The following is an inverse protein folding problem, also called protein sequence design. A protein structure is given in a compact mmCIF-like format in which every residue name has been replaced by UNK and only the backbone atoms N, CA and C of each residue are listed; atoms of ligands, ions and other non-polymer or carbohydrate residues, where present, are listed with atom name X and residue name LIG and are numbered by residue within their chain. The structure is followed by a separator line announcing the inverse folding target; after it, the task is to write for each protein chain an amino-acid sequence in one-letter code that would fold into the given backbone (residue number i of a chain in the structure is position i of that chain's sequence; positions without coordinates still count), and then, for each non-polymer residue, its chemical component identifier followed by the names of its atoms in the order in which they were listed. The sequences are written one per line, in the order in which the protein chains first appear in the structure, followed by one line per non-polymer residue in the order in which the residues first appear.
data_IF_191504613042
#
_entry.id   IF_191504613042
#
_cell.length_a   1.000
_cell.length_b   1.000
_cell.length_c   1.000
_cell.angle_alpha   90.00
_cell.angle_beta   90.00
_cell.angle_gamma   90.00
#
_symmetry.space_group_name_H-M   'P 1'
#
loop_
_entity.id
_entity.type
_entity.pdbx_description
1 polymer ?
#
# COMPACT_ATOMS: atom_id res chain seq x y z
N UNK A 1 -14.31 -3.59 23.55
CA UNK A 1 -13.79 -3.61 22.63
C UNK A 1 -12.57 -3.83 22.05
N UNK A 2 -11.99 -4.48 21.61
CA UNK A 2 -10.58 -4.90 21.38
C UNK A 2 -10.22 -3.74 20.55
N UNK A 3 -9.27 -3.13 20.56
CA UNK A 3 -8.60 -1.77 20.06
C UNK A 3 -7.91 -2.75 18.83
N UNK A 4 -7.88 -2.80 17.78
CA UNK A 4 -7.29 -3.26 16.71
C UNK A 4 -6.20 -2.55 16.02
N UNK A 5 -5.39 -2.70 15.68
CA UNK A 5 -3.74 -1.83 15.55
C UNK A 5 -4.53 -1.45 13.66
N UNK A 6 -3.96 -0.12 13.20
CA UNK A 6 -4.33 0.42 11.78
C UNK A 6 -3.52 0.22 11.06
N UNK A 7 -1.57 -0.11 11.18
CA UNK A 7 -0.81 -0.69 10.61
C UNK A 7 0.18 -0.86 11.13
N UNK A 8 1.41 -1.70 10.99
CA UNK A 8 2.93 -2.32 11.53
C UNK A 8 3.36 -1.09 11.91
N UNK A 9 4.31 -0.95 12.90
CA UNK A 9 5.28 -0.25 13.31
C UNK A 9 6.48 -0.52 13.70
N UNK A 10 6.62 -2.00 12.64
CA UNK A 10 8.33 -2.26 12.73
C UNK A 10 9.17 -2.03 12.14
N UNK A 11 9.77 -0.66 12.50
CA UNK A 11 10.50 -0.06 10.96
C UNK A 11 11.76 -0.59 10.85
N UNK A 12 12.60 -1.18 11.63
CA UNK A 12 13.24 -2.23 12.35
C UNK A 12 13.06 -3.14 11.57
N UNK A 13 12.64 -3.87 11.49
CA UNK A 13 12.32 -5.49 10.77
C UNK A 13 12.57 -5.39 9.45
N UNK A 14 13.59 -6.37 9.11
CA UNK A 14 14.36 -7.29 8.02
C UNK A 14 13.92 -6.77 6.77
N UNK A 15 12.43 -6.89 6.76
CA UNK A 15 11.55 -6.79 5.38
C UNK A 15 11.24 -5.11 4.83
N UNK A 16 11.17 -4.65 6.07
CA UNK A 16 10.57 -3.08 6.08
C UNK A 16 11.60 -2.43 5.84
N UNK A 17 13.34 -2.83 6.67
CA UNK A 17 14.41 -1.97 6.25
C UNK A 17 14.60 -2.77 5.17
N UNK A 18 14.47 -3.81 4.17
CA UNK A 18 14.87 -4.16 2.82
C UNK A 18 13.85 -3.61 1.71
N UNK A 19 12.74 -3.25 1.85
CA UNK A 19 12.28 -2.26 1.34
C UNK A 19 12.36 -0.76 1.08
N UNK A 20 12.55 -0.65 2.46
CA UNK A 20 13.41 1.15 2.57
C UNK A 20 14.68 1.39 1.56
N UNK A 21 15.38 0.49 1.84
CA UNK A 21 16.64 -0.09 1.33
C UNK A 21 16.41 0.11 -0.59
N UNK A 22 15.68 -0.82 -1.07
CA UNK A 22 15.30 -1.00 -2.21
C UNK A 22 14.40 0.13 -3.08
N UNK A 23 13.59 0.72 -2.44
CA UNK A 23 12.78 2.15 -2.72
C UNK A 23 13.68 2.82 -3.20
N UNK A 24 14.64 3.28 -2.25
CA UNK A 24 15.61 4.70 -2.18
C UNK A 24 16.34 4.40 -3.63
N UNK A 25 16.29 3.07 -4.13
CA UNK A 25 17.29 2.78 -5.63
C UNK A 25 16.68 2.91 -6.75
N UNK A 26 14.99 2.84 -6.81
CA UNK A 26 14.05 2.88 -7.61
C UNK A 26 13.45 4.54 -8.36
N UNK A 27 12.93 4.19 -9.38
CA UNK A 27 12.65 5.69 -10.08
C UNK A 27 11.21 5.98 -9.36
N UNK A 28 10.36 7.03 -9.29
CA UNK A 28 9.22 7.11 -8.91
C UNK A 28 8.62 5.98 -9.55
N UNK A 29 8.50 6.16 -11.13
CA UNK A 29 7.81 5.59 -12.35
C UNK A 29 7.92 4.13 -11.76
N UNK A 30 8.99 3.19 -11.52
CA UNK A 30 9.11 2.23 -11.04
C UNK A 30 8.22 1.71 -9.98
N UNK A 31 8.37 2.38 -8.86
CA UNK A 31 7.76 2.32 -7.60
C UNK A 31 5.88 2.75 -7.89
N UNK A 32 5.67 3.11 -8.62
CA UNK A 32 4.17 3.60 -8.79
C UNK A 32 3.54 2.57 -9.33
N UNK A 33 4.65 2.30 -10.35
CA UNK A 33 3.84 1.06 -11.38
C UNK A 33 3.19 -0.50 -10.24
N UNK A 34 5.20 -0.68 -9.66
CA UNK A 34 4.97 -1.80 -8.51
C UNK A 34 3.85 -1.27 -7.65
N UNK A 35 3.83 -0.47 -7.09
CA UNK A 35 2.67 -0.19 -5.65
C UNK A 35 1.01 -0.55 -6.40
N UNK A 36 1.00 0.12 -7.63
CA UNK A 36 -0.31 0.31 -8.05
C UNK A 36 -0.39 -1.44 -8.09
N UNK A 37 0.20 -1.77 -8.76
CA UNK A 37 0.16 -3.11 -9.31
C UNK A 37 -0.46 -4.39 -8.31
N UNK A 38 0.57 -4.10 -7.00
CA UNK A 38 0.44 -4.53 -6.36
C UNK A 38 -1.08 -4.67 -5.08
N UNK A 39 -1.17 -3.70 -5.07
CA UNK A 39 -2.61 -2.72 -4.73
C UNK A 39 -3.43 -3.38 -5.49
N UNK A 40 -3.31 -3.16 -6.65
CA UNK A 40 -4.48 -3.66 -7.16
C UNK A 40 -5.10 -5.27 -7.45
N UNK A 41 -4.22 -6.29 -7.54
CA UNK A 41 -3.80 -7.40 -7.13
C UNK A 41 -4.26 -8.21 -6.14
N UNK A 42 -3.95 -7.82 -4.27
CA UNK A 42 -3.90 -8.20 -3.31
C UNK A 42 -4.81 -7.12 -2.43
N UNK A 43 -5.44 -5.85 -2.32
CA UNK A 43 -5.58 -5.46 -1.55
C UNK A 43 -7.08 -4.81 -2.23
N UNK A 44 -7.13 -4.83 -3.12
CA UNK A 44 -8.43 -4.42 -3.78
C UNK A 44 -9.52 -5.56 -3.73
N UNK A 45 -9.21 -6.60 -3.91
CA UNK A 45 -10.55 -7.79 -3.48
C UNK A 45 -10.70 -7.98 -2.44
N UNK A 46 -9.38 -7.69 -1.01
CA UNK A 46 -10.24 -7.43 0.27
C UNK A 46 -11.05 -6.64 0.39
N UNK A 47 -10.62 -5.29 0.14
CA UNK A 47 -11.75 -4.10 0.02
C UNK A 47 -13.35 -4.58 -0.44
N UNK A 48 -13.13 -5.22 -1.32
CA UNK A 48 -14.16 -5.28 -2.31
C UNK A 48 -15.51 -6.31 -2.09
N UNK A 49 -14.80 -7.67 -0.97
CA UNK A 49 -15.25 -8.61 0.16
C UNK A 49 -16.43 -7.57 0.58
N UNK A 50 -16.25 -6.77 1.32
CA UNK A 50 -16.92 -5.75 2.11
C UNK A 50 -17.63 -4.72 1.32
N UNK A 51 -17.09 -4.63 0.57
CA UNK A 51 -17.93 -3.38 -0.10
C UNK A 51 -17.96 -3.08 -1.41
N UNK A 52 -18.61 -4.45 -2.32
CA UNK A 52 -18.50 -4.73 -3.88
C UNK A 52 -18.59 -3.66 -4.65
N UNK A 53 -19.81 -2.37 -4.33
CA UNK A 53 -20.06 -1.58 -5.23
C UNK A 53 -19.18 0.27 -4.72
N UNK A 54 -18.24 0.00 -3.84
CA UNK A 54 -17.48 1.02 -4.07
C UNK A 54 -16.30 1.43 -4.53
N UNK A 55 -16.40 2.07 -5.89
CA UNK A 55 -15.39 2.33 -7.02
C UNK A 55 -14.25 2.81 -6.33
N UNK A 56 -14.57 3.90 -5.24
CA UNK A 56 -13.42 4.65 -5.07
C UNK A 56 -11.72 4.50 -4.38
N UNK A 57 -11.50 3.01 -4.15
CA UNK A 57 -10.23 2.38 -4.47
C UNK A 57 -9.72 1.83 -5.54
N UNK A 58 -10.54 1.65 -6.71
CA UNK A 58 -10.33 0.98 -7.48
C UNK A 58 -10.03 2.26 -9.09
N UNK A 59 -10.52 3.59 -8.51
CA UNK A 59 -10.44 4.92 -8.97
C UNK A 59 -9.23 5.77 -8.79
N UNK A 60 -8.68 5.44 -7.32
CA UNK A 60 -7.59 5.73 -6.76
C UNK A 60 -6.09 5.35 -8.11
N UNK A 61 -6.24 4.28 -8.02
CA UNK A 61 -4.91 3.41 -7.94
C UNK A 61 -5.08 3.36 -9.97
N UNK A 62 -6.30 3.66 -10.72
CA UNK A 62 -7.04 4.15 -12.03
C UNK A 62 -6.00 5.27 -12.42
N UNK A 63 -6.62 6.20 -11.71
CA UNK A 63 -6.29 7.73 -11.78
C UNK A 63 -4.20 8.09 -11.92
N UNK A 64 -4.00 7.04 -10.77
CA UNK A 64 -2.42 6.72 -10.30
C UNK A 64 -1.74 6.76 -11.87
N UNK A 65 -2.50 5.47 -12.44
CA UNK A 65 -1.96 4.83 -13.67
C UNK A 65 -1.96 6.47 -14.96
N UNK A 66 -3.33 6.73 -14.78
CA UNK A 66 -3.22 8.07 -15.92
C UNK A 66 -2.51 9.26 -15.41
N UNK A 67 -2.01 9.42 -14.43
CA UNK A 67 -1.19 10.63 -14.04
C UNK A 67 0.64 10.46 -14.70
N UNK A 68 0.91 8.65 -14.39
CA UNK A 68 1.84 8.42 -15.25
C UNK A 68 1.84 8.57 -16.69
N UNK A 69 0.73 7.98 -17.33
CA UNK A 69 0.68 8.57 -19.00
C UNK A 69 0.45 9.87 -19.36
N UNK A 70 0.25 10.87 -17.97
CA UNK A 70 0.11 12.05 -18.73
C UNK A 70 -1.74 12.33 -19.23
N UNK A 71 -2.20 11.78 -18.81
CA UNK A 71 -3.39 11.87 -19.20
C UNK A 71 -4.17 12.30 -18.26
N UNK A 72 -3.90 12.63 -16.68
CA UNK A 72 -4.31 13.75 -16.05
C UNK A 72 -3.23 14.01 -15.52
N UNK A 73 -4.19 15.70 -14.25
CA UNK A 73 -3.01 16.48 -14.03
C UNK A 73 -3.16 15.96 -12.38
N UNK A 74 -2.11 16.20 -11.88
CA UNK A 74 -1.80 15.59 -10.13
C UNK A 74 -3.04 16.49 -9.32
N UNK A 75 -3.43 17.36 -9.51
CA UNK A 75 -5.03 18.07 -8.44
C UNK A 75 -6.05 16.15 -8.82
N UNK A 76 -6.70 15.93 -10.20
CA UNK A 76 -7.18 15.40 -10.67
C UNK A 76 -6.90 14.25 -9.58
N UNK A 77 -5.69 13.29 -10.08
CA UNK A 77 -5.23 11.82 -9.68
C UNK A 77 -5.37 12.00 -7.59
N UNK A 78 -4.84 13.03 -6.95
CA UNK A 78 -5.11 13.66 -5.63
C UNK A 78 -6.57 13.76 -5.35
N UNK A 79 -7.43 13.83 -6.15
CA UNK A 79 -9.04 13.93 -6.06
C UNK A 79 -9.35 12.76 -5.44
N UNK A 80 -9.08 11.78 -6.52
CA UNK A 80 -9.56 10.30 -6.51
C UNK A 80 -8.55 9.80 -5.25
N UNK A 81 -7.60 10.16 -4.90
CA UNK A 81 -6.94 9.76 -3.65
C UNK A 81 -7.71 10.08 -2.33
N UNK A 82 -7.81 11.16 -2.22
CA UNK A 82 -8.46 11.94 -0.98
C UNK A 82 -9.60 10.97 -0.72
N UNK A 83 -10.42 10.46 -1.85
CA UNK A 83 -11.71 9.93 -1.52
C UNK A 83 -11.39 8.18 -1.59
N UNK A 84 -10.56 7.89 -2.06
CA UNK A 84 -10.05 6.28 -1.35
C UNK A 84 -9.81 6.77 0.18
N UNK A 85 -8.98 7.63 0.53
CA UNK A 85 -8.43 7.71 2.15
C UNK A 85 -10.22 8.06 2.73
N UNK A 86 -11.17 8.62 2.10
CA UNK A 86 -12.26 8.74 2.76
C UNK A 86 -12.70 7.67 2.98
N UNK A 87 -13.33 6.21 2.06
CA UNK A 87 -13.66 5.30 1.92
C UNK A 87 -12.92 4.31 2.84
N UNK A 88 -11.40 4.99 3.55
CA UNK A 88 -10.85 4.05 4.01
C UNK A 88 -11.11 4.57 5.58
N UNK A 89 -11.35 5.90 5.89
CA UNK A 89 -11.86 6.29 7.23
C UNK A 89 -13.37 5.41 7.44
N UNK A 90 -14.19 5.85 6.23
CA UNK A 90 -15.65 5.12 6.01
C UNK A 90 -15.51 3.46 6.45
N UNK A 91 -14.81 2.65 6.86
CA UNK A 91 -14.49 1.07 6.53
C UNK A 91 -14.33 0.93 8.41
N UNK A 92 -14.05 1.82 9.25
CA UNK A 92 -13.90 1.43 10.67
C UNK A 92 -14.57 0.12 11.11
N UNK A 93 -15.82 -0.41 10.62
CA UNK A 93 -15.94 -1.18 11.37
C UNK A 93 -15.68 -2.64 10.64
N UNK A 94 -14.74 -2.92 9.44
CA UNK A 94 -14.16 -3.91 8.67
C UNK A 94 -12.78 -3.67 8.92
N UNK A 95 -12.29 -3.93 9.66
CA UNK A 95 -10.31 -4.07 9.74
C UNK A 95 -9.91 -4.30 8.74
N UNK A 96 -9.94 -5.32 8.07
CA UNK A 96 -9.33 -5.80 6.89
C UNK A 96 -9.48 -5.11 5.87
N UNK A 97 -10.86 -4.78 5.27
CA UNK A 97 -11.27 -3.63 4.41
C UNK A 97 -10.69 -2.02 4.60
N UNK A 98 -10.29 -1.66 5.91
CA UNK A 98 -10.20 -0.48 6.35
C UNK A 98 -8.55 -0.40 6.00
N UNK A 99 -7.51 -1.35 6.43
CA UNK A 99 -6.05 -1.42 6.21
C UNK A 99 -6.60 -1.72 4.32
N UNK A 100 -6.93 -2.48 3.87
CA UNK A 100 -6.62 -2.73 2.57
C UNK A 100 -6.96 -1.25 1.53
N UNK A 101 -8.06 -0.92 1.44
CA UNK A 101 -8.47 0.69 1.58
C UNK A 101 -7.25 1.73 2.19
N UNK A 102 -6.77 1.62 2.80
CA UNK A 102 -5.51 2.44 3.61
C UNK A 102 -4.50 2.29 2.32
N UNK A 103 -3.80 0.50 2.14
CA UNK A 103 -3.01 0.54 1.31
C UNK A 103 -2.76 0.94 -0.07
N UNK A 104 -4.19 1.02 -0.69
CA UNK A 104 -4.79 1.47 -2.05
C UNK A 104 -4.06 2.82 -1.79
N UNK A 105 -4.83 3.57 -1.09
CA UNK A 105 -3.98 5.05 -0.67
C UNK A 105 -3.01 5.27 -0.71
N UNK A 106 -2.04 4.65 -0.17
CA UNK A 106 -0.56 5.09 0.23
C UNK A 106 0.30 4.29 -1.58
N UNK A 107 -0.15 3.02 -1.76
CA UNK A 107 0.77 3.23 -3.38
C UNK A 107 -0.37 4.17 -4.43
N UNK A 108 -1.41 5.08 -4.43
CA UNK A 108 -1.76 5.55 -5.37
C UNK A 108 -0.85 6.91 -4.60
N UNK A 109 -0.82 7.11 -3.52
CA UNK A 109 -0.23 8.88 -2.85
C UNK A 109 1.33 8.59 -3.51
N UNK A 110 1.78 7.03 -4.11
CA UNK A 110 3.34 7.32 -4.24
C UNK A 110 3.97 8.26 -5.46
N UNK A 111 2.64 8.70 -5.90
CA UNK A 111 2.77 9.28 -7.45
C UNK A 111 3.28 10.74 -7.15
N UNK A 112 3.17 11.78 -6.12
CA UNK A 112 3.53 12.54 -5.44
C UNK A 112 4.90 12.25 -4.32
N UNK A 113 4.48 11.46 -3.62
CA UNK A 113 6.00 11.26 -3.03
C UNK A 113 6.01 9.32 -2.63
N UNK A 114 7.54 9.35 -3.15
CA UNK A 114 7.62 7.92 -3.15
C UNK A 114 7.22 7.34 -1.97
N UNK A 115 8.09 8.38 -0.91
CA UNK A 115 7.69 6.92 0.61
C UNK A 115 6.54 6.83 0.82
N UNK A 116 5.28 6.99 0.27
CA UNK A 116 3.91 6.47 0.39
C UNK A 116 4.38 4.74 -0.12
N UNK A 117 4.94 4.55 -1.04
CA UNK A 117 4.82 3.50 -1.68
C UNK A 117 5.54 2.15 -0.19
N UNK A 118 5.91 2.48 0.83
CA UNK A 118 6.32 2.06 1.98
C UNK A 118 5.33 1.54 2.97
N UNK A 119 4.21 2.25 2.89
CA UNK A 119 2.73 2.70 3.18
C UNK A 119 1.96 1.00 2.81
N UNK A 120 2.23 0.41 1.13
CA UNK A 120 1.54 -0.61 0.81
C UNK A 120 1.88 -1.53 1.81
N UNK A 121 3.10 -1.90 2.18
CA UNK A 121 3.60 -2.58 3.07
C UNK A 121 2.97 -2.70 4.49
N UNK A 122 3.10 -1.59 5.12
CA UNK A 122 2.57 -1.05 6.28
C UNK A 122 1.04 -1.00 6.61
N UNK A 123 -0.02 -0.83 5.86
CA UNK A 123 -0.99 -1.13 5.90
C UNK A 123 -1.38 -2.25 4.95
N UNK A 124 -0.85 -2.74 4.11
CA UNK A 124 -1.53 -3.78 3.42
C UNK A 124 -0.61 -5.44 3.81
N UNK A 125 0.27 -5.16 4.70
CA UNK A 125 0.52 -6.36 5.21
C UNK A 125 -0.62 -7.24 6.07
N UNK A 126 -0.81 -6.18 7.11
CA UNK A 126 -2.49 -5.90 8.15
C UNK A 126 -3.03 -6.45 7.43
N UNK A 127 -3.68 -5.71 6.51
CA UNK A 127 -4.99 -6.40 5.59
C UNK A 127 -5.14 -7.78 5.25
N UNK A 128 -3.81 -8.29 4.70
CA UNK A 128 -4.10 -9.72 4.70
C UNK A 128 -4.04 -10.67 6.09
N UNK A 129 -3.34 -10.27 6.62
CA UNK A 129 -3.16 -10.96 7.95
C UNK A 129 -4.86 -10.83 8.47
N UNK A 130 -5.64 -9.60 8.76
CA UNK A 130 -6.49 -9.76 8.78
C UNK A 130 -7.58 -10.28 8.50
N UNK A 131 -7.36 -10.60 6.62
CA UNK A 131 -8.33 -10.94 6.08
C UNK A 131 -8.33 -12.54 6.44
N UNK A 132 -7.37 -13.17 6.58
CA UNK A 132 -6.63 -14.40 6.66
C UNK A 132 -6.77 -15.18 7.93
N UNK A 133 -6.35 -14.69 8.86
CA UNK A 133 -6.20 -14.95 10.67
C UNK A 133 -7.69 -14.38 11.14
N UNK A 134 -8.35 -13.84 10.90
CA UNK A 134 -9.20 -12.89 11.62
C UNK A 134 -8.51 -12.12 12.81
N UNK A 135 -9.88 -11.30 12.88
CA UNK A 135 -9.60 -9.83 14.05
C UNK A 135 -9.42 -10.66 16.00
N UNK A 136 -10.14 -11.86 15.70
CA UNK A 136 -9.78 -12.86 16.75
C UNK A 136 -8.16 -13.24 17.10
N UNK A 137 -7.60 -13.96 16.28
CA UNK A 137 -5.95 -13.88 16.37
C UNK A 137 -5.30 -13.36 16.80
N UNK A 138 -4.18 -13.73 17.68
CA UNK A 138 -3.26 -13.18 18.93
C UNK A 138 -2.50 -12.37 18.16
N UNK A 139 -2.12 -10.86 18.53
CA UNK A 139 -0.93 -9.77 18.00
C UNK A 139 0.31 -10.70 17.16
N UNK A 140 1.04 -11.10 18.55
CA UNK A 140 1.77 -11.67 17.51
C UNK A 140 2.00 -12.83 16.45
N UNK A 141 0.83 -13.23 15.85
CA UNK A 141 0.34 -14.32 15.05
C UNK A 141 0.46 -13.18 13.56
N UNK A 142 -0.64 -12.50 13.55
CA UNK A 142 -1.24 -11.76 12.64
C UNK A 142 0.17 -10.46 12.45
N UNK A 143 1.28 -10.16 13.12
CA UNK A 143 2.43 -9.77 13.57
C UNK A 143 2.95 -10.08 12.40
N UNK A 144 3.41 -11.68 12.86
CA UNK A 144 4.59 -12.58 12.13
C UNK A 144 3.45 -12.79 10.22
N UNK A 145 2.59 -13.00 10.32
CA UNK A 145 1.80 -13.21 8.98
C UNK A 145 2.09 -11.99 7.96
N UNK A 146 1.87 -10.69 8.77
CA UNK A 146 1.84 -9.64 8.02
C UNK A 146 3.32 -9.29 8.00
N UNK A 147 4.60 -9.82 8.51
CA UNK A 147 5.64 -9.63 7.42
C UNK A 147 6.37 -10.33 7.33
N UNK A 148 5.44 -11.69 7.04
CA UNK A 148 5.24 -12.50 5.60
C UNK A 148 5.10 -12.33 4.51
N UNK A 149 4.29 -11.25 4.26
CA UNK A 149 3.38 -10.68 3.19
C UNK A 149 4.62 -9.65 3.19
N UNK A 150 4.97 -8.55 3.97
CA UNK A 150 5.77 -7.78 3.47
C UNK A 150 7.22 -8.44 2.68
N UNK A 151 7.63 -9.36 3.40
CA UNK A 151 8.86 -11.06 2.46
C UNK A 151 8.59 -10.46 1.35
N UNK A 152 6.99 -10.89 0.46
CA UNK A 152 6.26 -10.94 -0.65
C UNK A 152 6.21 -9.53 -1.47
N UNK A 153 6.01 -8.54 -1.08
CA UNK A 153 5.88 -7.42 -1.29
C UNK A 153 7.45 -6.85 -1.93
N UNK A 154 8.36 -7.57 -0.82
CA UNK A 154 10.06 -6.99 -1.50
C UNK A 154 10.60 -7.89 -2.42
N UNK A 155 9.94 -9.35 -2.39
CA UNK A 155 10.13 -9.91 -3.78
C UNK A 155 9.76 -9.62 -4.76
N UNK A 156 8.46 -8.69 -4.82
CA UNK A 156 7.91 -8.08 -5.47
C UNK A 156 8.67 -7.08 -6.75
N UNK A 157 9.30 -6.38 -5.48
CA UNK A 157 10.02 -5.47 -5.86
C UNK A 157 10.83 -5.35 -6.31
N UNK A 158 11.61 -6.19 -5.86
CA UNK A 158 13.26 -6.90 -6.43
C UNK A 158 13.26 -7.52 -8.01
N UNK A 159 11.85 -8.21 -8.03
CA UNK A 159 11.25 -8.35 -9.57
C UNK A 159 11.02 -7.37 -10.51
N UNK A 160 10.04 -6.46 -10.21
CA UNK A 160 10.28 -4.96 -11.14
C UNK A 160 11.48 -4.08 -10.92
N UNK A 161 12.37 -4.19 -9.76
CA UNK A 161 13.63 -3.21 -10.09
C UNK A 161 14.59 -3.26 -10.74
N UNK A 162 14.99 -2.29 -11.60
CA UNK A 162 15.83 -1.75 -12.53
C UNK A 162 17.39 -1.49 -12.08
N UNK A 163 18.20 -2.43 -12.32
CA UNK A 163 19.57 -1.98 -11.69
C UNK A 163 19.99 -0.86 -12.36
N UNK A 164 21.19 0.01 -11.67
CA UNK A 164 21.86 0.81 -11.94
C UNK A 164 20.73 2.02 -12.80
N UNK A 165 19.54 1.84 -11.71
CA UNK A 165 18.68 3.40 -11.73
C UNK A 165 19.50 4.44 -11.67
N UNK A 166 19.38 5.54 -13.12
CA UNK A 166 20.15 6.73 -12.93
C UNK A 166 19.21 8.10 -12.27
N UNK A 167 17.62 7.77 -12.11
CA UNK A 167 17.52 8.51 -11.11
C UNK A 167 16.47 8.11 -10.43
N UNK A 168 17.28 7.66 -9.23
CA UNK A 168 16.23 6.83 -8.16
C UNK A 168 15.54 8.48 -7.70
N UNK A 169 14.00 7.92 -6.89
CA UNK A 169 13.54 8.69 -6.23
C UNK A 169 13.98 9.49 -4.78
N UNK A 170 14.18 10.22 -4.69
CA UNK A 170 14.34 11.03 -3.26
C UNK A 170 13.55 10.60 -2.49
N UNK A 171 13.76 9.72 -1.29
CA UNK A 171 12.72 9.67 0.10
C UNK A 171 13.40 9.88 1.34
N UNK A 172 12.83 10.68 1.56
CA UNK A 172 13.03 10.95 3.26
C UNK A 172 11.99 9.93 4.22
N UNK A 173 12.37 8.94 5.17
CA UNK A 173 11.46 8.23 6.06
C UNK A 173 11.11 9.04 7.12
N UNK A 174 9.95 8.75 7.49
CA UNK A 174 9.31 9.63 9.16
C UNK A 174 9.48 8.43 9.91
N UNK A 175 9.82 6.86 9.78
CA UNK A 175 9.55 5.95 10.23
C UNK A 175 10.44 5.64 10.87
#
# INVERSE_FOLDING_TARGET
MQKYRKMLSNCDARQIVGLMRLIETQSKETLVNWAVNYAEGHFLPIYLKQYPKDERPRLALEYARKWLNKDVKLPEAKSRILSCHQAAAEAEAAPAAQAAARAIGQAASTIHSASHSLGLALYGGLATAYDQLGMDAPWADQEAFALQECEKMLASLQAAAIADEPNPAKVKWKC
#
